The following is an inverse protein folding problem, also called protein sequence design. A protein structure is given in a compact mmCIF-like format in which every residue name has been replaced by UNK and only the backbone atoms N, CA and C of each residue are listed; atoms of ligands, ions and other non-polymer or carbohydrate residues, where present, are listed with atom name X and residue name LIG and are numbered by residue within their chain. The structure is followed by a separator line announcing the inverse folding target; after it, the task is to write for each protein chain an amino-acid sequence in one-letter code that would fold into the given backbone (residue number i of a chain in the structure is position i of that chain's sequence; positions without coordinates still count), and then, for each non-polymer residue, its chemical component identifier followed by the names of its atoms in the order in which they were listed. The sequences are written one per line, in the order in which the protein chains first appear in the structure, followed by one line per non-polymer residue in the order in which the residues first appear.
data_IF_173717580412
#
_entry.id   IF_173717580412
#
_cell.length_a   1.000
_cell.length_b   1.000
_cell.length_c   1.000
_cell.angle_alpha   90.00
_cell.angle_beta   90.00
_cell.angle_gamma   90.00
#
_symmetry.space_group_name_H-M   'P 1'
#
loop_
_entity.id
_entity.type
_entity.pdbx_description
1 polymer ?
#
# COMPACT_ATOMS: atom_id res chain seq x y z
N UNK A 1 -44.69 6.44 22.85
CA UNK A 1 -43.31 6.23 22.62
C UNK A 1 -42.56 5.93 21.83
N UNK A 2 -43.31 6.11 20.52
CA UNK A 2 -42.45 5.89 18.78
C UNK A 2 -41.79 7.24 18.33
N UNK A 3 -42.29 8.16 19.03
CA UNK A 3 -42.15 9.90 18.09
C UNK A 3 -40.56 10.57 18.92
N UNK A 4 -40.03 9.64 20.08
CA UNK A 4 -38.73 10.54 20.60
C UNK A 4 -37.31 9.86 19.66
N UNK A 5 -37.65 8.63 19.53
CA UNK A 5 -36.39 7.87 18.78
C UNK A 5 -36.63 8.52 17.58
N UNK A 6 -37.49 8.70 16.72
CA UNK A 6 -37.56 9.42 15.25
C UNK A 6 -36.99 10.61 15.39
N UNK A 7 -37.32 11.76 16.31
CA UNK A 7 -36.91 13.46 16.28
C UNK A 7 -35.06 13.04 16.53
N UNK A 8 -34.53 11.95 17.33
CA UNK A 8 -33.28 12.21 17.81
C UNK A 8 -32.83 11.59 16.47
N UNK A 9 -33.05 10.17 15.38
CA UNK A 9 -32.30 10.32 14.39
C UNK A 9 -32.13 11.09 13.47
N UNK A 10 -33.49 11.43 12.97
CA UNK A 10 -33.60 12.60 12.14
C UNK A 10 -32.37 13.87 12.35
N UNK A 11 -32.14 14.38 13.89
CA UNK A 11 -31.70 15.67 14.07
C UNK A 11 -30.20 14.60 13.92
N UNK A 12 -29.72 13.61 14.17
CA UNK A 12 -28.54 13.43 13.64
C UNK A 12 -28.26 13.29 12.53
N UNK A 13 -29.05 12.76 11.35
CA UNK A 13 -28.56 12.27 10.11
C UNK A 13 -29.10 13.37 9.46
N UNK A 14 -29.46 14.77 10.05
CA UNK A 14 -29.44 16.86 9.48
C UNK A 14 -27.84 16.96 9.82
N UNK A 15 -27.37 16.46 11.07
CA UNK A 15 -25.90 17.03 11.65
C UNK A 15 -24.76 16.11 10.94
N UNK A 16 -25.21 15.06 10.38
CA UNK A 16 -24.23 14.22 9.80
C UNK A 16 -24.14 14.65 8.32
N UNK A 17 -25.87 15.32 7.90
CA UNK A 17 -25.24 15.82 6.48
C UNK A 17 -24.54 16.48 6.37
N UNK A 18 -24.61 18.08 6.81
CA UNK A 18 -24.35 19.25 7.13
C UNK A 18 -22.59 18.83 7.66
N UNK A 19 -22.29 18.37 7.96
CA UNK A 19 -21.04 18.00 8.44
C UNK A 19 -20.06 17.38 6.99
N UNK A 20 -20.73 16.55 6.46
CA UNK A 20 -20.17 15.79 5.31
C UNK A 20 -20.06 16.80 4.14
N UNK A 21 -21.25 18.10 3.58
CA UNK A 21 -21.40 19.12 2.67
C UNK A 21 -20.37 19.91 3.12
N UNK A 22 -19.77 20.05 4.47
CA UNK A 22 -18.43 21.25 4.56
C UNK A 22 -17.40 20.45 4.09
N UNK A 23 -17.16 19.15 5.03
CA UNK A 23 -15.99 18.10 4.19
C UNK A 23 -15.91 17.97 2.86
N UNK A 24 -17.14 17.61 2.36
CA UNK A 24 -16.69 17.43 0.85
C UNK A 24 -16.80 18.81 0.23
N UNK A 25 -17.25 20.37 0.80
CA UNK A 25 -16.98 21.38 0.16
C UNK A 25 -15.43 21.67 -0.18
N UNK A 26 -14.68 20.98 1.09
CA UNK A 26 -13.43 21.85 1.68
C UNK A 26 -12.00 20.74 0.76
N UNK A 27 -12.47 19.11 0.19
CA UNK A 27 -12.26 18.66 -0.07
C UNK A 27 -12.31 19.19 -1.79
N UNK A 28 -13.38 19.26 -2.06
CA UNK A 28 -13.19 19.78 -3.28
C UNK A 28 -12.60 20.99 -4.31
N UNK A 29 -12.50 22.35 -3.10
CA UNK A 29 -11.40 23.15 -3.23
C UNK A 29 -10.31 22.53 -3.13
N UNK A 30 -9.64 22.01 -2.52
CA UNK A 30 -8.25 21.52 -2.60
C UNK A 30 -8.37 20.68 -4.08
N UNK A 31 -9.07 19.90 -4.62
CA UNK A 31 -8.64 19.08 -5.83
C UNK A 31 -8.66 20.20 -6.66
N UNK A 32 -9.13 21.15 -6.38
CA UNK A 32 -9.50 22.12 -8.03
C UNK A 32 -8.44 23.09 -8.03
N UNK A 33 -7.38 23.10 -6.40
CA UNK A 33 -6.31 23.94 -7.11
C UNK A 33 -5.10 22.82 -7.04
N UNK A 34 -5.50 21.53 -7.87
CA UNK A 34 -4.74 20.97 -8.15
C UNK A 34 -4.96 20.68 -9.67
N UNK A 35 -6.13 21.64 -10.15
CA UNK A 35 -6.22 21.15 -11.93
C UNK A 35 -7.22 19.83 -11.95
N UNK A 36 -7.95 19.78 -10.60
CA UNK A 36 -8.59 18.15 -11.18
C UNK A 36 -10.29 18.39 -10.37
N UNK A 37 -10.82 17.97 -11.06
CA UNK A 37 -12.22 17.86 -10.61
C UNK A 37 -13.25 16.75 -10.30
N UNK A 38 -13.63 16.54 -9.09
CA UNK A 38 -14.25 15.29 -8.85
C UNK A 38 -15.41 15.01 -9.78
N UNK A 39 -15.76 13.62 -10.03
CA UNK A 39 -16.67 12.98 -10.70
C UNK A 39 -18.04 12.95 -10.46
N UNK A 40 -18.05 12.87 -8.95
CA UNK A 40 -18.95 12.58 -8.14
C UNK A 40 -18.44 12.83 -6.81
N UNK A 41 -19.95 13.36 -5.92
CA UNK A 41 -19.74 13.10 -4.40
C UNK A 41 -20.89 12.52 -3.83
N UNK A 42 -20.22 11.78 -2.73
CA UNK A 42 -21.03 10.72 -1.88
C UNK A 42 -20.71 11.14 -0.51
N UNK A 43 -22.09 10.77 -0.14
CA UNK A 43 -22.65 10.90 1.27
C UNK A 43 -22.94 9.62 1.99
N UNK A 44 -22.52 9.48 3.28
CA UNK A 44 -23.10 8.28 3.99
C UNK A 44 -22.94 8.42 4.83
N UNK A 45 -23.95 8.08 6.09
CA UNK A 45 -24.56 8.41 7.99
C UNK A 45 -24.21 6.99 8.05
N UNK A 46 -22.98 6.62 8.80
CA UNK A 46 -23.26 5.53 9.72
C UNK A 46 -21.86 4.78 9.77
N UNK A 47 -21.31 3.80 9.66
CA UNK A 47 -20.15 3.08 9.94
C UNK A 47 -19.17 3.32 8.65
N UNK A 48 -18.14 4.43 8.47
CA UNK A 48 -17.37 4.77 7.72
C UNK A 48 -16.51 3.70 6.63
N UNK A 49 -16.27 2.30 7.88
CA UNK A 49 -15.29 1.40 6.89
C UNK A 49 -16.62 0.59 6.42
N UNK A 50 -18.10 -0.13 6.25
CA UNK A 50 -18.57 -0.20 5.78
C UNK A 50 -19.03 0.47 4.11
N UNK A 51 -19.19 1.61 4.47
CA UNK A 51 -19.98 2.35 3.36
C UNK A 51 -18.68 2.38 2.45
N UNK A 52 -17.12 2.40 3.11
CA UNK A 52 -16.28 2.62 2.01
C UNK A 52 -15.94 1.32 1.16
N UNK A 53 -16.63 0.20 1.96
CA UNK A 53 -15.47 -0.88 1.24
C UNK A 53 -17.15 -1.42 0.23
N UNK A 54 -18.56 -1.15 0.93
CA UNK A 54 -19.45 -1.31 -0.75
C UNK A 54 -19.35 -0.32 -1.34
N UNK A 55 -19.08 0.95 -0.91
CA UNK A 55 -18.83 1.85 -2.20
C UNK A 55 -17.67 1.63 -3.50
N UNK A 56 -17.00 0.85 -2.78
CA UNK A 56 -15.74 0.43 -3.75
C UNK A 56 -16.29 -1.05 -4.54
N UNK A 57 -16.67 -1.44 -4.48
CA UNK A 57 -17.73 -2.82 -4.53
C UNK A 57 -18.74 -2.73 -5.31
N UNK A 58 -19.54 -1.77 -5.33
CA UNK A 58 -20.61 -0.96 -6.49
C UNK A 58 -20.06 -0.67 -7.78
N UNK A 59 -18.94 0.08 -7.83
CA UNK A 59 -18.72 0.86 -9.04
C UNK A 59 -16.96 0.36 -9.43
N UNK A 60 -16.51 0.82 -10.45
CA UNK A 60 -15.07 0.06 -11.01
C UNK A 60 -13.95 1.11 -10.57
N UNK A 61 -13.87 1.08 -9.30
CA UNK A 61 -12.66 1.91 -9.00
C UNK A 61 -11.47 1.25 -8.69
N UNK A 62 -10.43 1.60 -8.87
CA UNK A 62 -8.81 1.00 -8.97
C UNK A 62 -8.27 1.46 -8.27
N UNK A 63 -8.73 2.47 -7.12
CA UNK A 63 -7.80 2.72 -6.33
C UNK A 63 -8.43 3.63 -5.08
N UNK A 64 -8.46 2.86 -3.45
CA UNK A 64 -8.94 3.64 -2.47
C UNK A 64 -7.73 4.80 -2.16
N UNK A 65 -7.67 5.70 -2.12
CA UNK A 65 -7.03 6.97 -1.85
C UNK A 65 -7.12 7.39 -0.30
N UNK A 66 -6.08 7.22 1.02
CA UNK A 66 -6.82 7.81 2.63
C UNK A 66 -5.71 8.20 2.93
N UNK A 67 -5.67 9.10 4.33
CA UNK A 67 -4.96 9.33 5.10
C UNK A 67 -4.85 8.07 5.86
N UNK A 68 -3.57 7.97 6.73
CA UNK A 68 -2.93 7.73 7.57
C UNK A 68 -4.29 7.15 9.29
N UNK A 69 -4.46 8.65 9.43
CA UNK A 69 -4.99 9.33 10.52
C UNK A 69 -5.94 10.40 10.33
N UNK A 70 -6.37 10.39 11.37
CA UNK A 70 -7.69 11.24 11.60
C UNK A 70 -7.00 12.21 12.67
N UNK A 71 -7.51 13.58 12.45
CA UNK A 71 -7.54 15.04 13.38
C UNK A 71 -6.17 14.71 14.27
N UNK A 72 -6.45 13.86 15.16
CA UNK A 72 -6.00 13.44 16.53
C UNK A 72 -4.37 12.26 16.01
N UNK A 73 -4.41 11.74 15.54
CA UNK A 73 -3.88 11.06 15.10
C UNK A 73 -2.15 10.91 15.79
N UNK A 74 -1.30 9.78 16.26
CA UNK A 74 0.52 9.89 16.49
C UNK A 74 1.00 9.72 15.21
N UNK A 75 1.89 10.37 14.49
CA UNK A 75 1.96 9.98 13.19
C UNK A 75 2.95 8.59 12.68
N UNK A 76 2.90 7.83 13.53
CA UNK A 76 3.42 6.38 13.44
C UNK A 76 2.09 5.33 13.33
N UNK A 77 1.29 5.59 13.72
CA UNK A 77 0.02 4.43 13.44
C UNK A 77 -0.76 4.45 13.06
N UNK A 78 -1.32 3.89 12.20
CA UNK A 78 -2.64 3.69 11.40
C UNK A 78 -3.80 3.56 12.32
N UNK A 79 -4.96 4.41 11.78
CA UNK A 79 -6.29 4.75 11.98
C UNK A 79 -6.86 3.14 11.93
N UNK A 80 -7.98 3.03 12.72
CA UNK A 80 -8.58 1.84 12.60
C UNK A 80 -9.40 1.65 11.51
N UNK A 81 -9.83 2.66 10.93
CA UNK A 81 -10.49 2.84 9.69
C UNK A 81 -9.71 2.45 8.63
N UNK A 82 -8.49 3.22 8.45
CA UNK A 82 -7.68 2.79 7.36
C UNK A 82 -7.22 1.62 7.55
N UNK A 83 -7.07 1.05 8.55
CA UNK A 83 -6.54 -0.44 8.92
C UNK A 83 -7.23 -1.39 8.39
N UNK A 84 -8.39 -1.16 8.92
CA UNK A 84 -9.38 -2.14 8.41
C UNK A 84 -10.19 -2.07 6.97
N UNK A 85 -9.96 -0.91 6.33
CA UNK A 85 -10.04 -0.49 4.67
C UNK A 85 -8.91 -2.10 4.15
N UNK A 86 -7.85 -1.17 4.41
CA UNK A 86 -6.62 -2.34 4.33
C UNK A 86 -6.81 -3.92 4.22
N UNK A 87 -7.13 -4.46 5.14
CA UNK A 87 -7.29 -5.83 5.37
C UNK A 87 -8.47 -6.09 4.61
N UNK A 88 -9.87 -5.35 4.43
CA UNK A 88 -10.90 -5.86 3.57
C UNK A 88 -10.86 -5.46 1.93
N UNK A 89 -10.56 -4.05 1.50
CA UNK A 89 -10.16 -4.05 0.73
C UNK A 89 -9.90 -5.41 -0.57
N UNK A 90 -10.92 -5.17 -1.98
CA UNK A 90 -10.38 -6.17 -3.10
C UNK A 90 -9.67 -5.47 -4.07
N UNK A 91 -9.55 -3.99 -4.07
CA UNK A 91 -8.76 -2.66 -4.66
C UNK A 91 -7.62 -2.56 -4.38
N UNK A 92 -6.56 -1.73 -5.07
CA UNK A 92 -5.34 -1.27 -4.58
C UNK A 92 -5.84 -0.13 -3.26
N UNK A 93 -4.40 0.33 -2.45
CA UNK A 93 -5.10 1.15 -1.58
C UNK A 93 -3.76 2.49 -1.72
N UNK A 94 -3.85 3.17 -1.55
CA UNK A 94 -2.95 4.13 -1.34
C UNK A 94 -3.18 5.26 0.40
N UNK A 95 -2.36 5.09 0.80
CA UNK A 95 -2.00 5.67 2.28
C UNK A 95 -1.06 6.62 2.48
N UNK A 96 -1.90 7.95 2.47
CA UNK A 96 -0.74 8.94 2.57
C UNK A 96 -0.37 9.36 4.21
N UNK A 97 0.82 9.40 4.60
CA UNK A 97 1.28 9.25 5.72
C UNK A 97 1.83 10.55 6.43
N UNK A 98 2.31 11.23 5.85
CA UNK A 98 3.29 12.76 6.08
C UNK A 98 3.32 13.74 4.85
N UNK A 99 3.15 14.45 4.92
CA UNK A 99 3.35 15.61 3.48
C UNK A 99 4.97 15.28 3.44
N UNK A 100 5.03 14.74 2.05
CA UNK A 100 6.56 14.78 1.66
C UNK A 100 6.33 15.38 0.40
N UNK A 101 7.92 14.80 -0.34
CA UNK A 101 8.22 15.39 -1.63
C UNK A 101 7.51 14.21 -2.75
N UNK A 102 7.57 13.34 -2.18
CA UNK A 102 7.58 11.74 -2.67
C UNK A 102 8.44 11.63 -4.10
N UNK A 103 9.74 12.23 -4.30
CA UNK A 103 10.50 12.07 -4.79
C UNK A 103 11.01 11.07 -5.06
N UNK A 104 11.46 10.05 -3.97
CA UNK A 104 12.10 8.31 -4.09
C UNK A 104 10.70 7.75 -3.56
N UNK A 105 10.94 6.71 -4.42
CA UNK A 105 10.18 6.02 -4.65
C UNK A 105 10.91 4.75 -4.38
N UNK A 106 10.39 3.49 -3.57
CA UNK A 106 10.55 1.92 -3.21
C UNK A 106 9.50 1.12 -3.75
N UNK A 107 9.92 0.50 -5.13
CA UNK A 107 9.43 -0.75 -5.52
C UNK A 107 10.05 -2.24 -5.26
N UNK A 108 9.29 -3.18 -4.25
CA UNK A 108 9.66 -4.24 -3.60
C UNK A 108 8.92 -5.29 -4.48
N UNK A 109 9.63 -6.29 -4.34
CA UNK A 109 9.18 -7.23 -5.42
C UNK A 109 10.00 -8.89 -4.31
N UNK A 110 8.76 -9.43 -4.72
CA UNK A 110 9.30 -11.20 -4.18
C UNK A 110 9.29 -12.17 -5.51
N UNK A 111 9.55 -11.56 -6.81
CA UNK A 111 9.97 -12.48 -7.98
C UNK A 111 8.85 -13.00 -8.88
N UNK A 112 7.67 -12.63 -8.08
CA UNK A 112 6.66 -13.14 -8.75
C UNK A 112 5.97 -12.45 -9.51
N UNK A 113 4.62 -12.64 -10.43
CA UNK A 113 4.00 -12.20 -11.39
C UNK A 113 3.53 -11.10 -10.93
N UNK A 114 2.85 -10.75 -9.33
CA UNK A 114 2.71 -9.92 -9.18
C UNK A 114 3.56 -8.33 -8.88
N UNK A 115 4.57 -8.26 -9.43
CA UNK A 115 5.88 -7.31 -9.86
C UNK A 115 5.39 -6.89 -11.21
N UNK A 116 5.53 -7.84 -12.34
CA UNK A 116 4.18 -7.56 -12.95
C UNK A 116 3.34 -6.53 -13.25
N UNK A 117 2.20 -6.41 -12.41
CA UNK A 117 1.28 -6.00 -11.95
C UNK A 117 1.31 -4.65 -11.13
N UNK A 118 2.67 -4.56 -10.24
CA UNK A 118 2.85 -3.52 -9.70
C UNK A 118 3.43 -2.53 -10.97
N UNK A 119 4.38 -2.78 -11.63
CA UNK A 119 4.78 -1.74 -12.95
C UNK A 119 3.55 -1.31 -13.61
N UNK A 120 2.86 -2.28 -14.15
CA UNK A 120 1.34 -1.92 -14.82
C UNK A 120 0.34 -0.68 -14.05
N UNK A 121 0.54 -0.98 -12.69
CA UNK A 121 -0.82 0.03 -12.37
C UNK A 121 -0.19 1.09 -11.74
N UNK A 122 1.28 1.72 -11.54
CA UNK A 122 1.71 2.51 -11.24
C UNK A 122 2.26 3.81 -12.83
N UNK A 123 2.31 3.23 -13.32
CA UNK A 123 3.04 4.08 -14.34
C UNK A 123 1.99 4.76 -15.25
N UNK A 124 0.63 4.53 -15.53
CA UNK A 124 -0.53 4.78 -15.97
C UNK A 124 -0.61 6.36 -15.14
N UNK A 125 -0.71 6.16 -13.82
CA UNK A 125 -0.89 6.80 -12.60
C UNK A 125 0.33 8.13 -11.88
N UNK A 126 1.83 7.63 -12.27
CA UNK A 126 2.41 8.41 -11.92
C UNK A 126 3.22 8.67 -12.61
N UNK A 127 3.76 10.19 -12.79
CA UNK A 127 5.28 10.65 -13.51
C UNK A 127 5.98 9.92 -13.04
N UNK A 128 6.84 9.08 -13.73
CA UNK A 128 8.26 8.50 -13.07
C UNK A 128 9.54 8.29 -13.23
N UNK A 129 9.12 9.34 -14.44
CA UNK A 129 10.55 10.38 -14.45
C UNK A 129 11.09 11.39 -14.26
N UNK A 130 10.25 11.84 -13.17
CA UNK A 130 11.10 12.67 -12.30
C UNK A 130 11.15 11.99 -11.04
N UNK A 131 11.03 10.74 -10.58
CA UNK A 131 11.16 10.30 -9.46
C UNK A 131 12.68 9.13 -9.31
N UNK A 132 13.59 9.41 -8.26
CA UNK A 132 14.47 8.57 -7.55
C UNK A 132 13.96 7.16 -7.62
N UNK A 133 14.36 5.91 -8.33
CA UNK A 133 13.25 4.77 -8.56
C UNK A 133 14.75 3.46 -7.37
N UNK A 134 14.03 3.23 -6.63
CA UNK A 134 14.57 1.99 -5.96
C UNK A 134 13.94 0.84 -6.05
N UNK A 135 14.46 -0.41 -6.35
CA UNK A 135 13.83 -1.74 -6.61
C UNK A 135 15.05 -2.63 -5.55
N UNK A 136 13.61 -3.05 -4.35
CA UNK A 136 14.47 -4.11 -3.68
C UNK A 136 13.61 -5.28 -3.78
N UNK A 137 14.72 -6.20 -3.46
CA UNK A 137 14.39 -7.82 -2.76
C UNK A 137 14.85 -8.32 -2.06
N UNK A 138 14.08 -8.87 -1.07
CA UNK A 138 14.31 -9.29 0.37
C UNK A 138 14.17 -11.05 0.11
N UNK A 139 15.78 -11.78 -0.08
CA UNK A 139 16.12 -13.39 0.32
C UNK A 139 15.68 -13.55 1.69
N UNK A 140 14.86 -14.24 2.26
CA UNK A 140 15.21 -15.16 3.53
C UNK A 140 16.21 -15.61 3.79
N UNK A 141 16.54 -15.27 5.22
CA UNK A 141 17.73 -16.15 5.70
C UNK A 141 17.26 -17.74 6.04
N UNK A 142 18.07 -18.52 5.09
CA UNK A 142 18.11 -19.70 5.18
C UNK A 142 17.81 -20.64 6.65
N UNK A 143 18.91 -19.63 7.37
CA UNK A 143 19.51 -20.14 8.77
C UNK A 143 18.53 -19.77 10.08
N UNK A 144 17.48 -19.00 9.45
CA UNK A 144 16.20 -18.64 10.20
C UNK A 144 15.14 -19.69 10.30
N UNK A 145 15.05 -20.57 8.81
CA UNK A 145 14.27 -21.56 8.77
C UNK A 145 14.37 -22.94 9.44
N UNK A 146 15.88 -22.90 9.80
CA UNK A 146 16.65 -24.32 10.11
C UNK A 146 17.61 -23.95 11.58
N UNK A 147 16.65 -24.20 12.31
CA UNK A 147 16.85 -23.36 13.55
C UNK A 147 17.81 -24.84 14.33
N UNK A 148 17.66 -26.49 13.63
CA UNK A 148 18.51 -27.26 14.55
C UNK A 148 20.08 -27.56 13.98
N UNK A 149 20.66 -26.93 13.77
CA UNK A 149 21.97 -26.85 13.43
C UNK A 149 22.45 -27.77 12.63
N UNK A 150 21.79 -28.71 11.80
CA UNK A 150 21.95 -29.92 11.40
C UNK A 150 22.46 -29.87 9.79
N UNK A 151 21.96 -29.03 9.46
CA UNK A 151 22.69 -28.52 7.52
C UNK A 151 23.76 -28.19 7.33
N UNK A 152 24.22 -29.09 6.14
CA UNK A 152 25.18 -29.08 5.66
C UNK A 152 25.55 -27.81 5.29
N UNK A 153 26.95 -26.92 5.37
CA UNK A 153 27.31 -26.03 4.90
C UNK A 153 26.82 -25.75 3.22
N UNK A 154 27.58 -26.60 2.72
CA UNK A 154 26.99 -26.53 1.11
C UNK A 154 25.97 -26.28 0.61
N UNK A 155 25.23 -27.23 1.08
CA UNK A 155 24.39 -26.91 0.59
C UNK A 155 23.36 -25.73 1.00
N UNK A 156 23.73 -25.08 2.47
CA UNK A 156 23.59 -23.96 2.79
C UNK A 156 24.02 -22.54 2.02
N UNK A 157 25.13 -22.73 1.43
CA UNK A 157 25.54 -21.58 0.08
C UNK A 157 25.37 -21.72 -1.17
N UNK A 158 24.41 -23.08 -1.73
CA UNK A 158 23.91 -23.59 -2.55
C UNK A 158 22.54 -22.70 -2.63
N UNK A 159 21.78 -22.76 -1.55
CA UNK A 159 20.66 -22.24 -1.63
C UNK A 159 20.49 -20.83 -1.65
N UNK A 160 21.74 -20.06 -1.23
CA UNK A 160 21.75 -18.77 -0.90
C UNK A 160 22.19 -17.94 -2.46
N UNK A 161 22.76 -19.15 -3.10
CA UNK A 161 23.27 -18.61 -4.32
C UNK A 161 21.87 -18.61 -5.60
N UNK A 162 21.54 -19.82 -5.01
CA UNK A 162 19.78 -19.89 -5.90
C UNK A 162 19.44 -18.74 -5.94
N UNK A 163 18.71 -17.99 -4.46
CA UNK A 163 18.19 -17.16 -4.14
C UNK A 163 18.51 -15.77 -4.54
N UNK A 164 19.66 -15.42 -4.53
CA UNK A 164 20.93 -14.38 -5.35
C UNK A 164 20.66 -14.60 -6.60
N UNK A 165 20.48 -15.46 -7.44
CA UNK A 165 20.29 -15.27 -9.07
C UNK A 165 18.91 -15.57 -9.40
N UNK A 166 17.56 -15.55 -8.41
CA UNK A 166 16.61 -15.59 -8.44
C UNK A 166 16.15 -13.93 -8.13
N UNK A 167 16.76 -13.21 -7.31
CA UNK A 167 16.48 -12.13 -6.93
C UNK A 167 17.12 -11.09 -8.15
N UNK A 168 18.51 -11.89 -8.51
CA UNK A 168 18.84 -10.38 -9.42
C UNK A 168 18.06 -10.55 -10.73
N UNK A 169 17.51 -11.55 -11.19
CA UNK A 169 16.49 -11.87 -12.17
C UNK A 169 15.09 -11.29 -11.73
N UNK A 170 14.83 -11.19 -10.72
CA UNK A 170 13.54 -10.86 -10.78
C UNK A 170 13.40 -8.84 -10.58
N UNK A 171 14.63 -8.26 -9.98
CA UNK A 171 15.21 -7.08 -10.21
C UNK A 171 15.18 -6.69 -11.51
N UNK A 172 16.10 -7.25 -12.70
CA UNK A 172 16.25 -6.68 -13.89
C UNK A 172 14.86 -7.52 -15.09
N UNK A 173 14.00 -8.15 -14.97
CA UNK A 173 12.96 -7.96 -15.36
C UNK A 173 11.95 -6.90 -14.88
N UNK A 174 12.05 -6.09 -13.98
CA UNK A 174 11.47 -5.37 -13.52
C UNK A 174 11.85 -3.71 -14.26
N UNK A 175 13.49 -3.60 -14.12
CA UNK A 175 14.11 -2.75 -14.65
C UNK A 175 13.72 -2.51 -16.58
N UNK A 176 13.47 -4.44 -16.93
CA UNK A 176 13.15 -4.55 -18.55
C UNK A 176 12.13 -3.59 -18.45
N UNK A 177 10.82 -3.93 -17.58
CA UNK A 177 9.84 -3.20 -17.77
C UNK A 177 9.72 -1.46 -17.51
N UNK A 178 10.77 -1.23 -16.49
CA UNK A 178 10.98 0.54 -16.81
C UNK A 178 11.28 0.98 -17.79
N UNK A 179 12.28 0.79 -18.45
CA UNK A 179 12.45 0.68 -19.55
C UNK A 179 11.95 1.13 -20.74
N UNK A 180 11.11 -0.09 -20.58
CA UNK A 180 9.87 0.33 -21.57
C UNK A 180 8.82 1.12 -22.14
N UNK A 181 9.64 2.16 -20.96
CA UNK A 181 8.55 3.47 -20.59
C UNK A 181 10.05 4.63 -20.64
N UNK A 182 10.64 4.22 -20.87
CA UNK A 182 11.46 5.17 -20.40
C UNK A 182 12.11 6.17 -19.08
N UNK A 183 11.82 4.76 -18.25
CA UNK A 183 11.91 4.72 -16.76
C UNK A 183 13.06 4.20 -16.49
N UNK A 184 14.17 4.76 -15.49
CA UNK A 184 15.17 3.77 -15.25
C UNK A 184 15.61 4.11 -13.28
N UNK A 185 15.52 2.64 -13.12
CA UNK A 185 15.85 2.58 -11.83
C UNK A 185 17.47 2.81 -11.31
N UNK A 186 17.40 3.74 -10.12
CA UNK A 186 18.42 4.81 -9.75
C UNK A 186 19.16 3.53 -8.80
N UNK A 187 19.00 2.87 -7.47
CA UNK A 187 19.44 1.91 -6.92
C UNK A 187 18.71 0.50 -7.21
N UNK A 188 19.17 -0.29 -7.03
CA UNK A 188 19.05 -1.77 -7.04
C UNK A 188 19.45 -2.30 -5.60
N UNK A 189 18.81 -3.31 -4.54
CA UNK A 189 19.25 -4.21 -3.60
C UNK A 189 18.70 -5.48 -3.75
N UNK A 190 19.16 -6.37 -3.00
CA UNK A 190 19.12 -8.00 -2.60
C UNK A 190 19.91 -7.87 -1.62
N UNK A 191 18.47 -7.70 -0.20
CA UNK A 191 18.92 -8.12 0.94
C UNK A 191 18.66 -9.41 1.54
N UNK A 192 19.30 -9.78 2.83
CA UNK A 192 18.59 -10.99 3.16
C UNK A 192 18.66 -11.01 4.94
N UNK A 193 17.55 -12.27 5.05
CA UNK A 193 16.54 -11.58 6.11
C UNK A 193 15.63 -11.48 6.44
N UNK A 194 14.61 -10.88 7.30
CA UNK A 194 13.17 -10.78 7.99
C UNK A 194 12.57 -9.68 6.72
N UNK A 195 11.89 -9.71 5.94
CA UNK A 195 11.70 -9.10 4.71
C UNK A 195 11.02 -7.98 4.79
N UNK A 196 9.76 -7.75 5.79
CA UNK A 196 9.32 -6.55 6.48
C UNK A 196 10.44 -5.59 7.31
N UNK A 197 11.17 -6.00 8.13
CA UNK A 197 12.59 -5.61 8.59
C UNK A 197 13.13 -4.64 7.65
N UNK A 198 13.52 -5.83 6.56
CA UNK A 198 14.36 -5.21 5.81
C UNK A 198 14.33 -3.60 4.92
N UNK A 199 13.10 -4.24 4.68
CA UNK A 199 12.20 -3.14 3.74
C UNK A 199 12.07 -1.80 4.66
N UNK A 200 11.56 -2.21 5.86
CA UNK A 200 11.64 -1.00 6.78
C UNK A 200 12.82 0.09 7.22
N UNK A 201 13.82 -1.21 7.16
CA UNK A 201 15.47 -0.64 7.39
C UNK A 201 15.81 0.45 6.16
N UNK A 202 15.59 0.03 5.43
CA UNK A 202 16.15 0.29 3.86
C UNK A 202 15.40 1.95 3.07
N UNK A 203 14.09 1.80 3.82
CA UNK A 203 13.54 2.05 3.83
C UNK A 203 13.66 3.83 4.74
N UNK A 204 14.36 3.90 5.50
CA UNK A 204 14.79 4.79 6.87
C UNK A 204 15.60 4.79 6.34
N UNK A 205 16.87 4.32 6.06
CA UNK A 205 18.58 4.65 5.57
C UNK A 205 17.98 5.38 4.43
N UNK A 206 17.54 5.39 3.22
CA UNK A 206 17.96 5.94 2.31
C UNK A 206 16.67 7.19 1.91
N UNK A 207 15.78 7.20 3.40
CA UNK A 207 14.65 8.05 2.94
C UNK A 207 13.51 8.16 1.94
N UNK A 208 13.29 7.00 1.96
CA UNK A 208 12.19 6.63 0.91
C UNK A 208 11.00 7.10 1.51
N UNK A 209 10.15 8.14 0.46
CA UNK A 209 9.13 8.82 0.33
C UNK A 209 8.00 8.31 0.11
N UNK A 210 8.02 7.12 -0.66
CA UNK A 210 6.79 5.96 -1.40
C UNK A 210 7.26 4.55 -1.14
N UNK A 211 6.33 3.78 -0.84
CA UNK A 211 6.82 2.13 -0.90
C UNK A 211 5.60 1.53 -1.80
N UNK A 212 5.98 1.19 -2.70
CA UNK A 212 5.28 -0.15 -3.80
C UNK A 212 5.23 -1.19 -2.92
N UNK A 213 4.36 -1.74 -2.65
CA UNK A 213 4.22 -3.29 -2.12
C UNK A 213 2.64 -4.06 -2.94
N UNK A 214 3.45 -4.80 -3.27
CA UNK A 214 2.41 -5.98 -3.70
C UNK A 214 1.65 -6.75 -2.81
N UNK A 215 0.50 -6.98 -2.49
CA UNK A 215 -0.65 -8.00 -1.69
C UNK A 215 -1.19 -9.35 -2.86
N UNK A 216 -1.02 -10.52 -2.44
CA UNK A 216 -1.85 -11.16 -3.07
C UNK A 216 -2.96 -11.55 -2.38
N UNK A 217 -3.79 -11.72 -3.14
CA UNK A 217 -5.04 -12.79 -1.86
C UNK A 217 -4.98 -14.34 -2.16
N UNK A 218 -4.21 -14.50 -0.95
CA UNK A 218 -4.32 -15.83 -0.47
C UNK A 218 -5.47 -16.58 0.09
N UNK A 219 -5.81 -17.17 -0.89
CA UNK A 219 -7.26 -17.87 -0.75
C UNK A 219 -8.62 -17.20 -0.64
N UNK A 220 -9.99 -17.49 -0.98
CA UNK A 220 -11.14 -17.16 -0.60
C UNK A 220 -11.36 -17.48 1.13
N UNK A 221 -10.43 -17.54 1.89
CA UNK A 221 -10.60 -18.36 3.28
C UNK A 221 -10.03 -17.66 3.85
N UNK A 222 -9.05 -16.63 3.54
CA UNK A 222 -8.68 -16.09 4.66
C UNK A 222 -9.20 -14.51 4.95
N UNK A 223 -9.44 -14.40 6.09
CA UNK A 223 -10.61 -13.24 6.74
C UNK A 223 -9.13 -11.65 6.36
N UNK A 224 -8.17 -12.18 6.06
CA UNK A 224 -6.78 -10.65 6.23
C UNK A 224 -6.74 -10.86 4.87
N UNK A 225 -6.91 -9.64 3.93
CA UNK A 225 -6.37 -9.81 2.15
C UNK A 225 -4.92 -9.23 2.59
N UNK A 226 -4.73 -8.80 3.42
CA UNK A 226 -3.23 -7.73 3.55
C UNK A 226 -2.09 -9.48 4.28
N UNK A 227 -1.02 -9.23 3.24
CA UNK A 227 -0.22 -10.18 3.97
C UNK A 227 0.80 -10.14 5.02
N UNK A 228 1.67 -10.69 5.66
CA UNK A 228 2.24 -10.84 7.03
C UNK A 228 3.85 -9.79 6.66
N UNK A 229 4.37 -9.33 5.38
CA UNK A 229 4.86 -8.54 5.02
C UNK A 229 4.31 -7.21 4.98
N UNK A 230 3.59 -6.68 4.37
CA UNK A 230 2.59 -5.42 3.88
C UNK A 230 2.11 -5.09 5.26
N UNK A 231 1.58 -5.82 6.12
CA UNK A 231 1.06 -5.47 7.23
C UNK A 231 2.21 -4.93 8.10
N UNK A 232 3.11 -5.86 8.40
CA UNK A 232 4.16 -4.91 9.21
C UNK A 232 4.92 -4.01 8.69
N UNK A 233 5.31 -3.61 7.26
CA UNK A 233 5.44 -2.28 6.82
C UNK A 233 4.79 -1.11 7.48
N UNK A 234 3.25 -1.61 6.33
CA UNK A 234 2.45 -0.60 6.71
C UNK A 234 2.31 0.16 7.94
N UNK A 235 2.08 -1.01 8.97
CA UNK A 235 2.64 -0.28 10.24
C UNK A 235 3.55 0.27 11.22
N UNK A 236 4.74 0.08 10.53
CA UNK A 236 6.12 0.67 11.03
C UNK A 236 7.22 1.71 9.91
N UNK A 237 6.15 2.00 9.30
CA UNK A 237 6.89 3.22 8.34
C UNK A 237 6.53 4.68 8.24
N UNK A 238 7.28 5.54 8.21
CA UNK A 238 6.70 6.86 8.13
C UNK A 238 6.55 7.39 6.41
N UNK A 239 7.08 6.40 5.33
CA UNK A 239 6.62 6.85 4.10
C UNK A 239 5.25 6.61 3.69
N UNK A 240 4.65 7.32 2.46
CA UNK A 240 3.80 6.52 2.09
C UNK A 240 3.83 5.24 1.46
N UNK A 241 2.59 4.39 1.87
CA UNK A 241 2.05 3.32 0.85
C UNK A 241 1.21 3.04 -0.36
N UNK A 242 1.27 2.36 -1.36
CA UNK A 242 1.15 1.83 -2.43
C UNK A 242 0.57 0.41 -2.05
N UNK A 243 0.12 -0.34 -2.08
CA UNK A 243 -0.68 -1.39 -1.81
C UNK A 243 -1.29 -1.92 -2.76
N UNK A 244 -0.79 -2.76 -3.70
CA UNK A 244 -1.13 -3.10 -4.97
C UNK A 244 -1.71 -4.97 -4.76
N UNK A 245 -3.05 -4.76 -5.13
CA UNK A 245 -4.00 -6.05 -5.35
C UNK A 245 -3.92 -6.63 -6.57
N UNK A 246 -2.54 -8.09 -6.17
CA UNK A 246 -2.19 -8.47 -7.62
C UNK A 246 -3.40 -9.78 -7.41
N UNK A 247 -3.78 -9.74 -8.72
CA UNK A 247 -4.66 -10.97 -9.70
C UNK A 247 -3.85 -12.42 -9.06
N UNK A 248 -4.55 -13.57 -8.74
CA UNK A 248 -4.10 -14.47 -9.19
C UNK A 248 -4.16 -15.17 -10.41
#
# INVERSE_FOLDING_TARGET
LPDEISIEEENFTYSCANTADTILDYAEEEIKKLGMMPKERIKSCGAAIESILEQSEQKDYDLILMGSHGKKGLQKWLGSVSQEIINSSKISDYIAKEENNRKKLLLTTDGTGCSLEIINSIIPEMNLEEKEIHICMVNEDPNLLFLDGTLDTNWLLDIQRQQQRYAARAIEDIRIMLAKHNVTANETAILTGIPAQKIIDYARINDIDLIVLGSRNKSKLDRFLTGSVSKRVLENVVSDIWLIRCKD
#
